data_IF_338408347934
#
_entry.id   IF_338408347934
#
_cell.length_a   1.000
_cell.length_b   1.000
_cell.length_c   1.000
_cell.angle_alpha   90.00
_cell.angle_beta   90.00
_cell.angle_gamma   90.00
#
_symmetry.space_group_name_H-M   'P 1'
#
loop_
_entity.id
_entity.type
_entity.pdbx_description
1 polymer ?
#
# COMPACT_ATOMS: atom_id res chain seq x y z
N UNK A 1 12.21 -34.45 -20.80
CA UNK A 1 12.95 -33.69 -20.21
C UNK A 1 12.86 -33.39 -18.65
N UNK A 2 13.11 -33.75 -17.90
CA UNK A 2 12.84 -33.81 -16.19
C UNK A 2 13.06 -32.67 -15.78
N UNK A 3 12.01 -32.11 -15.61
CA UNK A 3 11.68 -30.46 -14.76
C UNK A 3 13.01 -30.55 -13.37
N UNK A 4 12.80 -31.93 -12.95
CA UNK A 4 13.99 -32.26 -11.86
C UNK A 4 15.56 -31.69 -12.41
N UNK A 5 15.85 -32.57 -13.51
CA UNK A 5 17.09 -32.18 -13.92
C UNK A 5 17.75 -30.99 -14.44
N UNK A 6 16.40 -30.32 -14.56
CA UNK A 6 17.36 -28.66 -14.65
C UNK A 6 17.35 -27.93 -13.31
N UNK A 7 16.36 -28.08 -12.08
CA UNK A 7 16.23 -28.01 -10.71
C UNK A 7 18.16 -28.26 -10.41
N UNK A 8 18.27 -29.53 -10.55
CA UNK A 8 19.57 -29.84 -10.12
C UNK A 8 21.09 -29.02 -10.32
N UNK A 9 20.80 -28.87 -11.69
CA UNK A 9 21.98 -28.33 -12.67
C UNK A 9 21.72 -26.73 -12.02
N UNK A 10 20.80 -26.28 -12.38
CA UNK A 10 20.21 -24.38 -11.35
C UNK A 10 21.20 -24.79 -9.79
N UNK A 11 21.07 -25.39 -9.01
CA UNK A 11 21.27 -25.65 -7.96
C UNK A 11 22.63 -25.70 -7.57
N UNK A 12 23.46 -26.48 -8.56
CA UNK A 12 24.63 -26.92 -8.87
C UNK A 12 25.86 -25.59 -9.12
N UNK A 13 24.97 -24.62 -9.78
CA UNK A 13 26.04 -23.22 -10.47
C UNK A 13 25.80 -22.09 -9.59
N UNK A 14 24.55 -22.23 -8.63
CA UNK A 14 24.44 -21.23 -7.68
C UNK A 14 25.44 -21.54 -6.16
N UNK A 15 26.30 -21.11 -6.28
CA UNK A 15 27.13 -20.97 -5.46
C UNK A 15 27.25 -19.44 -4.77
N UNK A 16 25.77 -19.61 -4.28
CA UNK A 16 25.74 -17.58 -3.01
C UNK A 16 26.96 -17.76 -2.35
N UNK A 17 27.86 -16.79 -1.90
CA UNK A 17 28.38 -16.46 -0.79
C UNK A 17 27.60 -16.28 0.74
N UNK A 18 28.10 -16.69 1.66
CA UNK A 18 27.11 -15.85 2.87
C UNK A 18 26.73 -14.05 2.67
N UNK A 19 25.37 -14.04 2.92
CA UNK A 19 25.16 -12.39 2.96
C UNK A 19 25.89 -11.82 4.06
N UNK A 20 26.75 -10.92 3.91
CA UNK A 20 27.10 -10.07 5.30
C UNK A 20 26.03 -9.01 4.92
N UNK A 21 24.58 -9.52 5.98
CA UNK A 21 23.92 -7.92 6.15
C UNK A 21 24.64 -6.57 6.36
N UNK A 22 24.30 -5.71 5.78
CA UNK A 22 24.63 -4.39 5.90
C UNK A 22 23.40 -4.04 6.71
N UNK A 23 23.72 -3.63 8.43
CA UNK A 23 23.04 -3.11 8.89
C UNK A 23 22.84 -1.48 8.96
N UNK A 24 21.59 -1.30 8.49
CA UNK A 24 21.16 0.19 7.96
C UNK A 24 20.52 0.33 9.36
N UNK A 25 21.27 2.04 9.82
CA UNK A 25 20.85 2.18 10.86
C UNK A 25 19.77 2.65 10.93
N UNK A 26 17.96 2.21 11.17
CA UNK A 26 17.08 2.36 11.68
C UNK A 26 16.17 2.77 13.05
N UNK A 27 17.78 2.50 14.52
CA UNK A 27 17.64 3.53 15.57
C UNK A 27 16.78 4.49 15.55
N UNK A 28 16.75 5.93 15.55
CA UNK A 28 15.95 6.22 15.65
C UNK A 28 14.57 6.67 15.17
N UNK A 29 14.36 6.17 13.90
CA UNK A 29 12.61 6.03 13.20
C UNK A 29 12.31 4.88 14.41
N UNK A 30 12.74 3.21 14.24
CA UNK A 30 12.51 2.90 15.34
C UNK A 30 11.84 3.48 16.43
N UNK A 31 12.63 4.02 17.49
CA UNK A 31 12.38 4.67 18.96
C UNK A 31 11.29 5.58 18.59
N UNK A 32 11.47 6.08 17.76
CA UNK A 32 10.32 7.27 17.84
C UNK A 32 9.00 7.07 17.74
N UNK A 33 8.87 5.91 16.92
CA UNK A 33 7.37 5.22 16.31
C UNK A 33 6.93 4.62 17.50
N UNK A 34 8.23 3.57 17.77
CA UNK A 34 7.86 2.89 19.30
C UNK A 34 7.41 3.68 20.37
N UNK A 35 8.40 4.89 20.76
CA UNK A 35 7.91 5.84 21.61
C UNK A 35 6.39 6.85 21.43
N UNK A 36 6.00 6.87 20.08
CA UNK A 36 4.81 7.08 19.76
C UNK A 36 3.77 6.46 19.80
N UNK A 37 3.95 4.80 19.46
CA UNK A 37 2.88 3.63 20.08
C UNK A 37 2.64 3.78 21.54
N UNK A 38 3.89 3.44 22.26
CA UNK A 38 4.16 3.08 23.47
C UNK A 38 3.20 4.45 24.18
N UNK A 39 3.13 5.98 23.75
CA UNK A 39 3.03 7.11 24.07
C UNK A 39 0.92 6.70 23.60
N UNK A 40 0.57 6.78 22.48
CA UNK A 40 -0.47 5.69 22.18
C UNK A 40 -0.99 4.80 23.04
N UNK A 41 -0.40 3.76 23.78
CA UNK A 41 -0.35 3.05 24.30
C UNK A 41 -0.91 2.92 25.65
N UNK A 42 0.02 3.72 26.63
CA UNK A 42 -0.08 4.58 27.57
C UNK A 42 -1.18 5.21 28.07
N UNK A 43 -1.79 5.63 26.93
CA UNK A 43 -2.60 6.59 27.22
C UNK A 43 -4.08 5.99 26.74
N UNK A 44 -3.82 4.72 25.80
CA UNK A 44 -5.48 4.05 25.89
C UNK A 44 -5.56 3.25 27.41
N UNK A 45 -4.21 2.61 28.20
CA UNK A 45 -4.91 1.84 29.33
C UNK A 45 -4.77 2.77 30.28
N UNK A 46 -4.88 3.89 30.54
CA UNK A 46 -5.63 5.01 31.49
C UNK A 46 -7.16 5.25 31.86
N UNK A 47 -7.67 4.69 30.93
CA UNK A 47 -9.27 4.84 31.14
C UNK A 47 -9.69 3.14 30.82
N UNK A 48 -10.56 2.83 32.26
CA UNK A 48 -11.04 2.01 32.32
C UNK A 48 -11.84 1.16 30.84
N UNK A 49 -11.65 0.41 30.00
CA UNK A 49 -11.62 -0.03 28.41
C UNK A 49 -13.54 -0.29 28.79
N UNK A 50 -13.85 -0.55 29.99
CA UNK A 50 -15.05 -0.97 30.38
C UNK A 50 -15.92 0.46 30.36
N UNK A 51 -15.40 0.98 31.15
CA UNK A 51 -16.16 2.20 31.33
C UNK A 51 -16.41 3.29 29.97
N UNK A 52 -15.19 3.71 29.08
CA UNK A 52 -15.39 3.85 27.96
C UNK A 52 -16.40 3.38 26.81
N UNK A 53 -16.44 1.76 26.38
CA UNK A 53 -16.63 0.72 26.14
C UNK A 53 -18.93 1.61 26.57
N UNK A 54 -18.74 1.19 28.03
CA UNK A 54 -20.37 1.76 28.28
C UNK A 54 -20.64 2.91 27.81
N UNK A 55 -20.55 4.11 27.89
CA UNK A 55 -20.18 5.58 27.42
C UNK A 55 -20.60 5.88 25.93
N UNK A 56 -19.14 4.22 25.08
CA UNK A 56 -19.73 4.70 23.66
C UNK A 56 -21.20 4.14 23.12
N UNK A 57 -21.99 3.01 24.40
CA UNK A 57 -22.61 2.35 23.87
C UNK A 57 -24.02 3.69 24.00
N UNK A 58 -23.92 4.30 24.59
CA UNK A 58 -25.02 5.38 24.78
C UNK A 58 -24.97 6.47 23.72
N UNK A 59 -23.94 6.46 23.01
CA UNK A 59 -23.90 7.26 22.13
C UNK A 59 -24.00 7.03 20.64
N UNK A 60 -23.46 5.30 20.74
CA UNK A 60 -23.79 4.38 19.15
C UNK A 60 -24.88 5.00 18.36
N UNK A 61 -26.36 5.07 18.77
CA UNK A 61 -27.21 5.07 18.10
C UNK A 61 -27.03 6.49 17.25
N UNK A 62 -26.60 7.63 17.82
CA UNK A 62 -26.28 8.60 16.97
C UNK A 62 -24.97 8.56 15.76
N UNK A 63 -24.43 7.69 15.45
CA UNK A 63 -23.66 7.35 15.00
C UNK A 63 -24.19 6.46 13.92
N UNK A 64 -24.89 5.98 14.49
CA UNK A 64 -25.72 4.69 13.41
C UNK A 64 -26.89 5.53 12.38
N UNK A 65 -27.23 7.11 13.42
CA UNK A 65 -28.06 7.83 12.64
C UNK A 65 -27.51 8.77 11.47
N UNK A 66 -26.50 8.94 12.13
CA UNK A 66 -25.73 10.13 10.99
C UNK A 66 -25.03 9.11 9.84
N UNK A 67 -24.87 7.93 10.01
CA UNK A 67 -23.82 6.86 9.17
C UNK A 67 -25.17 6.58 7.90
N UNK A 68 -26.33 6.78 8.23
CA UNK A 68 -27.71 6.61 7.78
C UNK A 68 -28.22 7.79 7.06
N UNK A 69 -27.95 8.58 7.56
CA UNK A 69 -28.23 10.34 7.23
C UNK A 69 -27.56 10.97 5.94
N UNK A 70 -25.95 10.25 6.50
CA UNK A 70 -25.43 11.45 5.46
C UNK A 70 -24.07 10.16 4.74
N UNK A 71 -23.44 10.43 3.65
CA UNK A 71 -22.74 9.56 2.59
C UNK A 71 -21.40 10.10 2.78
N UNK A 72 -20.46 9.79 3.31
CA UNK A 72 -18.77 10.05 3.30
C UNK A 72 -18.24 9.20 2.14
N UNK A 73 -17.14 9.43 0.99
CA UNK A 73 -16.90 8.61 -0.02
C UNK A 73 -15.89 7.78 0.95
N UNK A 74 -15.53 6.45 0.52
CA UNK A 74 -14.74 5.46 0.93
C UNK A 74 -15.08 5.45 2.76
N UNK A 75 -16.16 5.60 2.96
CA UNK A 75 -16.38 5.05 4.94
C UNK A 75 -17.46 4.52 4.82
N UNK A 76 -16.60 2.84 5.19
CA UNK A 76 -17.52 1.83 5.86
C UNK A 76 -17.91 2.37 7.22
N UNK A 77 -19.14 1.50 7.90
CA UNK A 77 -19.90 1.74 8.85
C UNK A 77 -18.75 1.31 10.50
N UNK A 78 -17.44 0.90 9.88
CA UNK A 78 -16.53 0.48 10.74
C UNK A 78 -15.65 1.91 11.10
N UNK A 79 -15.56 2.64 9.99
CA UNK A 79 -14.94 4.32 9.79
C UNK A 79 -15.88 5.18 10.47
N UNK A 80 -16.66 5.33 10.21
CA UNK A 80 -17.57 5.48 11.16
C UNK A 80 -17.99 5.90 12.67
N UNK A 81 -17.45 4.63 13.50
CA UNK A 81 -17.63 3.71 14.65
C UNK A 81 -16.07 4.12 14.99
N UNK A 82 -15.28 4.16 14.83
CA UNK A 82 -13.70 4.65 14.79
C UNK A 82 -13.66 6.13 14.58
N UNK A 83 -14.10 6.87 14.16
CA UNK A 83 -14.20 8.00 14.50
C UNK A 83 -15.05 8.33 15.56
N UNK A 84 -16.14 8.01 15.69
CA UNK A 84 -16.74 8.51 16.86
C UNK A 84 -16.38 7.82 17.84
N UNK A 85 -15.08 6.81 17.81
CA UNK A 85 -14.74 6.29 19.15
C UNK A 85 -13.28 7.51 19.39
N UNK A 86 -12.76 8.06 18.76
CA UNK A 86 -11.68 9.09 18.93
C UNK A 86 -12.42 10.08 19.37
N UNK A 87 -13.22 10.53 18.42
CA UNK A 87 -14.35 12.22 19.21
C UNK A 87 -14.59 11.86 20.37
N UNK A 88 -14.95 10.78 20.59
CA UNK A 88 -15.89 10.20 22.05
C UNK A 88 -14.33 10.30 23.26
N UNK A 89 -13.28 9.69 23.02
CA UNK A 89 -12.01 9.45 23.74
C UNK A 89 -11.89 10.98 24.19
N UNK A 90 -11.22 12.23 23.43
CA UNK A 90 -11.00 13.46 23.13
C UNK A 90 -12.28 14.26 23.65
N UNK A 91 -13.13 13.82 23.65
CA UNK A 91 -14.03 14.90 24.65
C UNK A 91 -14.32 13.98 25.91
N UNK A 92 -14.08 13.29 26.36
CA UNK A 92 -14.06 12.11 27.85
C UNK A 92 -12.71 13.11 28.28
N UNK A 93 -11.62 12.80 27.62
CA UNK A 93 -10.06 13.21 27.58
C UNK A 93 -10.19 14.51 28.36
N UNK A 94 -11.01 15.61 27.75
CA UNK A 94 -11.15 17.48 28.18
C UNK A 94 -11.88 17.39 29.05
N UNK A 95 -12.74 16.30 29.27
CA UNK A 95 -14.01 16.83 30.40
C UNK A 95 -14.49 15.20 30.86
N UNK A 96 -13.72 14.62 31.59
CA UNK A 96 -13.84 13.89 32.62
C UNK A 96 -15.41 13.32 33.41
N UNK A 97 -15.76 14.25 33.80
CA UNK A 97 -16.98 14.27 34.53
C UNK A 97 -18.11 14.01 33.77
N UNK A 98 -17.85 14.53 32.56
CA UNK A 98 -18.77 13.72 31.48
C UNK A 98 -19.51 12.14 31.64
N UNK A 99 -18.45 11.28 31.78
CA UNK A 99 -19.19 9.96 31.80
C UNK A 99 -19.53 9.38 32.68
N UNK A 100 -19.76 10.53 33.98
CA UNK A 100 -21.11 10.15 35.03
C UNK A 100 -22.68 10.69 34.57
N UNK A 101 -22.53 11.63 33.60
CA UNK A 101 -24.03 12.48 33.13
C UNK A 101 -23.94 11.86 31.68
N UNK A 102 -25.27 10.99 31.54
CA UNK A 102 -25.22 10.80 30.44
C UNK A 102 -26.26 11.28 29.64
N UNK A 103 -26.77 12.34 30.31
CA UNK A 103 -27.58 13.58 29.15
C UNK A 103 -27.03 14.43 28.49
N UNK A 104 -25.96 14.52 29.21
CA UNK A 104 -24.85 15.55 28.77
C UNK A 104 -23.77 15.45 27.58
N UNK A 105 -23.17 13.61 27.97
CA UNK A 105 -22.61 13.18 27.48
C UNK A 105 -23.02 13.01 25.76
N UNK A 106 -24.03 12.38 25.71
CA UNK A 106 -25.04 12.38 24.28
C UNK A 106 -25.04 13.84 23.96
N UNK A 107 -26.01 15.28 24.61
CA UNK A 107 -25.69 16.11 23.84
C UNK A 107 -24.21 16.57 23.26
N UNK A 108 -23.25 17.01 24.27
CA UNK A 108 -22.15 17.21 24.09
C UNK A 108 -21.27 16.19 22.75
N UNK A 109 -21.64 15.01 22.85
CA UNK A 109 -20.79 13.86 21.60
C UNK A 109 -21.84 14.32 20.09
N UNK A 110 -23.42 14.28 20.61
CA UNK A 110 -24.19 14.95 19.29
C UNK A 110 -23.71 15.87 18.53
N UNK A 111 -23.60 17.23 19.67
CA UNK A 111 -22.86 18.13 18.75
C UNK A 111 -21.84 18.26 18.00
N UNK A 112 -20.77 17.71 18.53
CA UNK A 112 -19.21 17.55 18.26
C UNK A 112 -18.88 16.62 17.06
N UNK A 113 -19.67 15.46 16.95
CA UNK A 113 -19.68 14.29 15.96
C UNK A 113 -20.52 14.80 14.71
N UNK A 114 -21.22 15.66 14.98
CA UNK A 114 -22.52 16.09 13.78
C UNK A 114 -21.23 17.36 13.32
N UNK A 115 -20.87 18.18 13.68
CA UNK A 115 -19.83 18.56 13.50
C UNK A 115 -18.82 18.36 12.29
N UNK A 116 -18.33 17.26 13.19
CA UNK A 116 -16.88 16.54 12.66
C UNK A 116 -17.27 16.09 10.98
N UNK A 117 -18.82 15.56 11.22
CA UNK A 117 -19.15 15.03 10.02
C UNK A 117 -19.55 15.61 8.62
N UNK A 118 -19.88 16.77 9.09
CA UNK A 118 -20.10 18.25 8.54
C UNK A 118 -19.26 18.92 7.72
N UNK A 119 -17.71 18.93 8.53
CA UNK A 119 -16.89 19.44 8.05
C UNK A 119 -15.76 18.40 7.21
N UNK A 120 -16.17 16.83 7.02
CA UNK A 120 -15.65 15.79 6.38
C UNK A 120 -16.27 16.02 4.76
N UNK A 121 -17.90 16.33 4.52
CA UNK A 121 -18.49 16.65 3.81
C UNK A 121 -18.68 17.76 2.94
N UNK A 122 -18.07 19.12 3.56
CA UNK A 122 -17.54 20.38 3.12
C UNK A 122 -15.84 20.38 2.54
N UNK A 123 -15.11 19.51 3.04
CA UNK A 123 -13.45 19.01 2.64
C UNK A 123 -14.05 18.07 1.48
N UNK A 124 -14.60 17.11 1.38
CA UNK A 124 -15.16 16.08 0.33
C UNK A 124 -15.82 17.03 -0.86
N UNK A 125 -16.44 17.94 -0.88
CA UNK A 125 -17.12 18.35 -1.79
C UNK A 125 -16.68 19.89 -2.01
N UNK A 126 -15.58 20.50 -1.09
CA UNK A 126 -14.23 21.63 -1.82
C UNK A 126 -13.57 20.86 -2.94
N UNK A 127 -12.66 19.55 -2.19
CA UNK A 127 -12.30 18.96 -3.29
C UNK A 127 -13.22 18.45 -4.56
N UNK A 128 -13.70 18.44 -4.73
CA UNK A 128 -15.20 17.78 -5.76
C UNK A 128 -15.07 19.33 -6.97
N UNK A 129 -15.41 20.44 -6.05
CA UNK A 129 -15.49 21.59 -7.25
C UNK A 129 -13.56 22.18 -7.46
N UNK A 130 -12.55 21.64 -6.71
CA UNK A 130 -11.69 21.79 -7.06
C UNK A 130 -11.48 21.02 -8.30
N UNK A 131 -11.38 19.65 -8.83
CA UNK A 131 -11.82 18.73 -9.85
C UNK A 131 -12.67 19.34 -10.81
N UNK A 132 -13.66 20.05 -10.57
CA UNK A 132 -15.02 20.49 -11.08
C UNK A 132 -14.20 21.57 -12.33
N UNK A 133 -13.61 22.45 -11.55
CA UNK A 133 -12.86 23.25 -11.72
C UNK A 133 -11.60 23.16 -12.97
N UNK A 134 -10.98 22.05 -12.93
CA UNK A 134 -9.79 21.60 -13.70
C UNK A 134 -10.43 21.49 -15.11
N UNK A 135 -9.49 21.80 -15.97
CA UNK A 135 -9.33 21.33 -17.67
C UNK A 135 -9.94 19.75 -17.42
N UNK A 136 -10.65 18.99 -18.43
CA UNK A 136 -10.73 17.81 -18.45
C UNK A 136 -9.17 17.57 -19.35
N UNK A 137 -8.42 16.82 -18.84
CA UNK A 137 -7.32 16.31 -19.15
C UNK A 137 -7.82 14.66 -19.45
N UNK A 138 -7.39 13.87 -20.37
CA UNK A 138 -8.19 12.43 -20.82
C UNK A 138 -6.87 12.13 -19.64
N UNK A 139 -6.93 10.81 -18.59
CA UNK A 139 -5.70 9.96 -18.32
C UNK A 139 -5.17 9.14 -19.77
N UNK A 140 -5.56 8.91 -20.42
CA UNK A 140 -5.29 8.12 -21.71
C UNK A 140 -4.08 9.16 -22.05
N UNK A 141 -4.43 9.92 -22.54
CA UNK A 141 -3.64 11.48 -23.17
C UNK A 141 -2.11 11.89 -22.02
N UNK A 142 -2.35 11.48 -20.91
CA UNK A 142 -1.43 11.99 -19.92
C UNK A 142 -0.56 10.86 -19.31
N UNK A 143 -1.26 9.53 -19.49
CA UNK A 143 -0.64 8.22 -19.66
C UNK A 143 1.13 8.03 -19.87
N UNK A 144 1.57 9.06 -20.60
CA UNK A 144 3.03 8.75 -20.95
C UNK A 144 3.85 9.73 -19.94
N UNK A 145 3.50 10.78 -19.36
CA UNK A 145 4.02 11.74 -18.67
C UNK A 145 3.87 10.92 -17.12
N UNK A 146 3.15 10.01 -17.07
CA UNK A 146 3.21 9.12 -15.43
C UNK A 146 4.39 8.11 -15.74
N UNK A 147 5.40 8.29 -15.05
CA UNK A 147 6.53 7.47 -15.26
C UNK A 147 6.15 5.79 -14.70
N UNK A 148 5.80 4.89 -15.47
CA UNK A 148 5.35 3.56 -15.29
C UNK A 148 6.76 2.68 -15.03
N UNK A 149 7.10 2.10 -13.57
CA UNK A 149 8.20 1.29 -13.73
C UNK A 149 7.81 -0.18 -14.57
N UNK A 150 6.52 0.04 -15.15
CA UNK A 150 6.22 -1.40 -16.10
C UNK A 150 6.68 -1.07 -17.05
N UNK A 151 7.18 -2.04 -18.06
CA UNK A 151 7.18 -1.88 -19.53
C UNK A 151 5.56 -2.07 -20.53
N UNK A 152 5.91 -1.25 -21.40
CA UNK A 152 4.36 -1.53 -22.51
C UNK A 152 3.60 -2.85 -22.37
N UNK A 153 2.77 -2.66 -22.47
CA UNK A 153 1.92 -3.97 -22.73
C UNK A 153 2.45 -4.94 -24.09
N UNK A 154 2.30 -4.27 -25.23
CA UNK A 154 2.82 -4.34 -26.75
C UNK A 154 4.56 -4.83 -26.61
N UNK A 155 5.27 -3.81 -25.65
CA UNK A 155 6.74 -4.84 -25.45
C UNK A 155 6.90 -6.01 -24.86
N UNK A 156 6.08 -6.07 -23.70
CA UNK A 156 5.94 -7.17 -23.26
C UNK A 156 5.22 -8.58 -23.69
N UNK A 157 4.38 -8.22 -24.40
CA UNK A 157 3.88 -9.43 -25.36
C UNK A 157 4.83 -10.04 -26.34
N UNK A 158 5.62 -8.89 -26.94
CA UNK A 158 6.68 -9.34 -28.13
C UNK A 158 7.74 -9.93 -27.22
N UNK A 159 8.33 -9.35 -26.18
CA UNK A 159 9.33 -9.80 -25.54
C UNK A 159 8.76 -11.61 -24.83
N UNK A 160 7.57 -11.63 -24.63
CA UNK A 160 7.02 -12.99 -24.29
C UNK A 160 6.99 -14.12 -25.77
N UNK A 161 6.90 -13.61 -26.35
CA UNK A 161 6.85 -14.02 -27.84
C UNK A 161 7.83 -15.01 -28.15
N UNK A 162 9.27 -14.06 -28.38
CA UNK A 162 10.80 -13.67 -28.10
C UNK A 162 11.03 -14.87 -27.45
N UNK A 163 10.61 -14.84 -26.57
CA UNK A 163 11.32 -15.93 -25.05
C UNK A 163 10.74 -17.61 -25.49
N UNK A 164 9.47 -17.25 -25.95
CA UNK A 164 9.12 -18.42 -26.45
C UNK A 164 9.77 -19.67 -27.70
N UNK A 165 10.38 -18.64 -28.67
CA UNK A 165 11.07 -18.81 -29.47
C UNK A 165 12.36 -19.41 -29.33
N UNK A 166 13.02 -18.21 -28.47
CA UNK A 166 14.33 -18.81 -27.92
C UNK A 166 14.44 -19.99 -27.57
N UNK A 167 13.26 -20.72 -26.34
CA UNK A 167 12.95 -21.69 -25.96
C UNK A 167 12.94 -22.94 -26.82
N UNK A 168 12.78 -22.84 -27.73
CA UNK A 168 12.68 -24.06 -28.73
C UNK A 168 13.78 -24.27 -29.76
N UNK A 169 14.49 -22.70 -30.00
CA UNK A 169 15.89 -22.97 -30.68
C UNK A 169 17.12 -23.19 -30.07
N UNK A 170 16.87 -22.82 -28.48
CA UNK A 170 18.30 -22.95 -27.79
C UNK A 170 18.78 -24.49 -27.27
N UNK A 171 19.83 -24.82 -26.62
CA UNK A 171 20.21 -25.57 -25.99
C UNK A 171 19.35 -25.12 -24.55
N UNK A 172 18.92 -26.46 -23.30
CA UNK A 172 18.34 -26.25 -21.61
C UNK A 172 18.95 -24.93 -21.52
N UNK A 173 20.87 -25.53 -21.42
CA UNK A 173 20.93 -25.06 -20.70
C UNK A 173 21.64 -23.56 -20.97
N UNK A 174 22.09 -23.13 -22.15
CA UNK A 174 21.63 -21.63 -22.54
C UNK A 174 20.32 -21.16 -22.38
N UNK A 175 19.45 -21.70 -22.90
CA UNK A 175 17.85 -20.66 -22.05
C UNK A 175 17.76 -20.76 -20.28
N UNK A 176 18.50 -21.65 -19.99
CA UNK A 176 18.67 -21.61 -18.00
C UNK A 176 19.22 -20.06 -18.17
N UNK A 177 20.03 -20.00 -18.44
CA UNK A 177 20.93 -18.84 -18.67
C UNK A 177 20.14 -17.57 -18.71
N UNK A 178 19.19 -17.75 -19.62
CA UNK A 178 18.39 -16.28 -20.24
C UNK A 178 17.62 -16.30 -19.09
N UNK A 179 17.11 -17.25 -18.43
CA UNK A 179 16.46 -16.78 -17.31
C UNK A 179 17.18 -16.24 -16.01
N UNK A 180 17.91 -16.45 -15.82
CA UNK A 180 18.94 -16.33 -14.70
C UNK A 180 19.23 -14.98 -14.72
N UNK A 181 19.53 -14.43 -16.21
CA UNK A 181 19.83 -12.91 -16.02
C UNK A 181 18.72 -12.30 -16.10
N UNK A 182 17.22 -12.70 -16.36
CA UNK A 182 15.88 -12.10 -16.32
C UNK A 182 15.99 -11.38 -14.87
N UNK A 183 16.20 -13.15 -13.78
CA UNK A 183 16.57 -12.32 -12.71
C UNK A 183 17.64 -11.71 -11.75
N UNK A 184 18.16 -11.23 -12.78
CA UNK A 184 19.92 -10.33 -12.26
C UNK A 184 21.08 -11.51 -11.57
N UNK A 185 20.81 -12.56 -11.98
CA UNK A 185 22.08 -14.02 -11.68
C UNK A 185 23.21 -13.46 -12.02
N UNK A 186 24.30 -13.98 -11.50
CA UNK A 186 25.80 -14.17 -12.56
C UNK A 186 25.94 -15.81 -12.57
N UNK A 187 26.85 -15.37 -13.87
CA UNK A 187 27.09 -16.86 -14.31
C UNK A 187 28.48 -17.02 -14.88
N UNK A 188 29.03 -17.72 -15.03
CA UNK A 188 30.61 -18.14 -15.99
C UNK A 188 29.95 -17.31 -17.26
N UNK A 189 30.93 -16.39 -17.96
CA UNK A 189 31.04 -15.81 -19.51
C UNK A 189 29.92 -15.23 -19.28
N UNK A 190 29.07 -14.34 -18.66
CA UNK A 190 27.99 -13.40 -18.81
C UNK A 190 28.01 -12.39 -20.33
N UNK A 191 29.31 -12.15 -20.19
CA UNK A 191 29.23 -10.35 -21.18
C UNK A 191 29.42 -11.41 -22.80
N UNK A 192 30.16 -12.36 -22.98
CA UNK A 192 30.37 -12.85 -23.98
C UNK A 192 28.59 -13.76 -24.64
N UNK A 193 27.60 -14.08 -23.74
CA UNK A 193 26.70 -14.85 -24.12
C UNK A 193 25.86 -13.43 -24.23
N UNK A 194 26.02 -12.26 -23.50
CA UNK A 194 24.64 -10.87 -23.53
C UNK A 194 25.38 -10.26 -24.65
N UNK A 195 26.20 -10.64 -25.46
CA UNK A 195 26.81 -10.13 -26.67
C UNK A 195 26.38 -11.10 -28.12
N UNK A 196 26.19 -12.47 -27.75
CA UNK A 196 25.81 -13.10 -28.89
C UNK A 196 24.08 -13.56 -28.79
N UNK A 197 23.70 -12.80 -27.45
CA UNK A 197 22.43 -13.14 -27.39
C UNK A 197 21.54 -11.80 -27.97
N UNK A 198 22.43 -10.86 -28.07
CA UNK A 198 22.00 -9.32 -27.83
C UNK A 198 21.39 -9.54 -29.70
N UNK A 199 21.77 -10.07 -30.38
CA UNK A 199 21.66 -9.96 -32.06
C UNK A 199 19.91 -10.50 -32.34
N UNK A 200 19.45 -11.54 -31.49
CA UNK A 200 18.37 -11.74 -31.28
C UNK A 200 17.43 -10.95 -30.46
N UNK A 201 17.52 -9.60 -29.76
CA UNK A 201 16.77 -8.67 -29.13
C UNK A 201 16.98 -7.49 -30.23
N UNK A 202 17.71 -7.72 -31.09
CA UNK A 202 17.70 -5.98 -31.67
C UNK A 202 16.72 -5.16 -32.38
N UNK A 203 15.64 -6.25 -32.38
CA UNK A 203 14.23 -5.04 -32.30
C UNK A 203 13.33 -4.51 -30.79
N UNK A 204 14.14 -5.09 -30.26
CA UNK A 204 14.24 -4.10 -28.97
C UNK A 204 15.20 -2.78 -28.54
N UNK A 205 16.23 -2.85 -29.46
CA UNK A 205 17.28 -1.99 -29.21
C UNK A 205 16.52 -0.88 -29.93
N UNK A 206 15.65 -0.05 -29.43
CA UNK A 206 15.39 1.43 -29.86
C UNK A 206 15.97 2.48 -30.05
N UNK A 207 16.80 2.64 -31.38
CA UNK A 207 17.34 4.21 -32.05
C UNK A 207 16.41 4.94 -31.39
N UNK A 208 15.87 5.84 -30.13
CA UNK A 208 15.88 6.65 -29.55
C UNK A 208 16.78 7.87 -28.67
#
# INVERSE_FOLDING_TARGET
>A
MDEERLKEIFNKHSALPPEEEEEFDDGMAKEVVTAGLLFCLKEVLSMDDFTFMSAFSRVEKTVTKLARDYYIKLWAYDDWRQEAQIILYQLLERFPDLAGDEEKLRAYFKTKFRSYVMDNIRKQESQKRAFDRMIYEEISELGHMIPSQQMDTADYCALKEKLKELKEKLAPEDYAKILLLMKGGAFKGKRAFIKDIKVEFEDFDDDH
#
